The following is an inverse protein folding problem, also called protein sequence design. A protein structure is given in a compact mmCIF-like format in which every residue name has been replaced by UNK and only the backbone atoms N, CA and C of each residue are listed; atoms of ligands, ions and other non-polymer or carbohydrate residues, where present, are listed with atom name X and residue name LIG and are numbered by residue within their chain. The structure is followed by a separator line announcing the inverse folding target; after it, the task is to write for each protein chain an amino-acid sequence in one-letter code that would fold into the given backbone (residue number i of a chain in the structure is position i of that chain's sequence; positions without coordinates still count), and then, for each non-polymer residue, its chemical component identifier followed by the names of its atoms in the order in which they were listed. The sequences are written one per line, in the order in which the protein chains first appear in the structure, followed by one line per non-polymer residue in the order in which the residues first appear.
data_IF_060029956913
#
_entry.id   IF_060029956913
#
_cell.length_a   1.000
_cell.length_b   1.000
_cell.length_c   1.000
_cell.angle_alpha   90.00
_cell.angle_beta   90.00
_cell.angle_gamma   90.00
#
_symmetry.space_group_name_H-M   'P 1'
#
loop_
_entity.id
_entity.type
_entity.pdbx_description
1 polymer ?
#
# COMPACT_ATOMS: atom_id res chain seq x y z
N UNK A 1 9.00 19.82 -1.80
CA UNK A 1 8.85 18.19 -0.77
C UNK A 1 9.05 18.58 -0.02
N UNK A 2 8.21 18.51 1.02
CA UNK A 2 8.44 18.23 3.02
C UNK A 2 7.32 17.32 2.95
N UNK A 3 6.29 16.79 2.46
CA UNK A 3 5.24 15.93 2.75
C UNK A 3 5.34 14.72 3.74
N UNK A 4 6.88 14.38 3.68
CA UNK A 4 6.56 12.59 3.82
C UNK A 4 7.66 13.14 5.38
N UNK A 5 7.68 14.02 5.99
CA UNK A 5 8.68 14.06 7.34
C UNK A 5 8.37 13.82 8.57
N UNK A 6 6.55 13.57 8.71
CA UNK A 6 6.30 13.59 9.96
C UNK A 6 5.29 12.23 10.22
N UNK A 7 5.52 11.32 8.83
CA UNK A 7 4.74 9.96 8.78
C UNK A 7 5.62 8.99 9.30
N UNK A 8 6.48 9.40 9.40
CA UNK A 8 7.56 7.87 9.20
C UNK A 8 7.41 7.22 10.64
N UNK A 9 7.24 6.07 10.74
CA UNK A 9 8.00 4.83 12.16
C UNK A 9 8.85 4.42 12.29
N UNK A 10 9.85 5.05 10.90
CA UNK A 10 11.27 4.26 10.63
C UNK A 10 11.99 6.28 10.60
N UNK A 11 13.55 6.66 11.25
CA UNK A 11 14.44 7.33 10.89
C UNK A 11 14.43 7.96 9.66
N UNK A 12 14.19 9.03 9.45
CA UNK A 12 14.38 10.01 7.94
C UNK A 12 15.31 9.43 7.24
N UNK A 13 16.62 9.36 7.67
CA UNK A 13 17.96 9.60 7.20
C UNK A 13 18.25 7.84 6.50
N UNK A 14 17.95 7.18 7.23
CA UNK A 14 17.31 5.86 6.44
C UNK A 14 16.47 5.37 5.36
N UNK A 15 15.76 6.51 5.01
CA UNK A 15 15.02 6.28 3.52
C UNK A 15 13.95 5.43 4.04
N UNK A 16 12.46 5.62 3.43
CA UNK A 16 11.65 4.46 3.28
C UNK A 16 11.79 3.24 3.25
N UNK A 17 11.09 2.63 3.37
CA UNK A 17 11.05 1.33 3.43
C UNK A 17 10.76 0.19 2.50
N UNK A 18 11.51 0.19 1.17
CA UNK A 18 11.35 0.21 -0.16
C UNK A 18 11.70 -1.89 0.00
N UNK A 19 10.34 -2.26 -1.21
CA UNK A 19 10.39 -3.82 -1.15
C UNK A 19 10.86 -4.05 -2.69
N UNK A 20 11.48 -5.46 -3.31
CA UNK A 20 10.91 -5.34 -4.82
C UNK A 20 9.84 -5.68 -5.05
N UNK A 21 9.00 -5.04 -5.64
CA UNK A 21 7.56 -5.03 -6.08
C UNK A 21 7.54 -5.93 -7.69
N UNK A 22 6.91 -6.51 -8.01
CA UNK A 22 6.86 -6.71 -9.87
C UNK A 22 5.85 -5.67 -10.44
N UNK A 23 6.47 -4.36 -10.30
CA UNK A 23 6.07 -3.45 -11.15
C UNK A 23 6.37 -3.27 -12.34
N UNK A 24 5.42 -3.66 -13.52
CA UNK A 24 5.72 -4.09 -14.96
C UNK A 24 5.11 -2.11 -15.44
N UNK A 25 5.98 -1.32 -16.12
CA UNK A 25 5.76 -0.25 -16.58
C UNK A 25 4.80 -0.26 -17.86
N UNK A 26 3.65 -0.26 -17.89
CA UNK A 26 2.77 -0.24 -19.22
C UNK A 26 3.42 0.38 -20.17
N UNK A 27 2.82 0.06 -21.70
CA UNK A 27 2.67 0.75 -22.56
C UNK A 27 1.72 1.44 -22.65
N UNK A 28 1.64 2.64 -23.49
CA UNK A 28 0.97 3.67 -23.63
C UNK A 28 -0.29 2.86 -23.96
N UNK A 29 -1.81 3.04 -23.97
CA UNK A 29 -2.71 2.06 -24.33
C UNK A 29 -3.14 1.20 -23.68
N UNK A 30 -2.17 0.63 -22.94
CA UNK A 30 -2.38 -0.80 -22.45
C UNK A 30 -3.10 -1.01 -20.63
N UNK A 31 -3.88 -1.84 -20.04
CA UNK A 31 -4.63 -2.02 -19.14
C UNK A 31 -3.52 -2.64 -18.42
N UNK A 32 -3.42 -1.75 -16.97
CA UNK A 32 -2.32 -1.90 -16.17
C UNK A 32 -2.76 -3.36 -15.14
N UNK A 33 -2.06 -4.40 -15.11
CA UNK A 33 -2.87 -5.52 -13.98
C UNK A 33 -2.50 -5.12 -12.82
N UNK A 34 -3.30 -5.58 -11.75
CA UNK A 34 -3.35 -5.47 -10.70
C UNK A 34 -2.17 -5.81 -9.87
N UNK A 35 -1.17 -4.85 -8.58
CA UNK A 35 0.22 -6.33 -8.41
C UNK A 35 -0.59 -6.56 -6.86
N UNK A 36 -0.34 -7.92 -6.81
CA UNK A 36 -0.11 -9.09 -6.01
C UNK A 36 0.85 -8.77 -5.32
N UNK A 37 0.73 -8.38 -3.98
CA UNK A 37 1.51 -8.38 -2.63
C UNK A 37 1.53 -8.89 -1.45
N UNK A 38 2.41 -9.34 -0.49
CA UNK A 38 2.23 -9.76 0.74
C UNK A 38 3.21 -8.76 1.49
N UNK A 39 3.60 -8.08 0.98
CA UNK A 39 4.47 -7.12 1.43
C UNK A 39 3.73 -5.48 2.32
N UNK A 40 3.22 -6.40 3.28
CA UNK A 40 2.25 -5.28 4.09
C UNK A 40 2.89 -3.73 4.35
N UNK A 41 4.49 -3.99 5.10
CA UNK A 41 5.41 -3.03 5.22
C UNK A 41 5.96 -2.20 4.38
N UNK A 42 5.62 -2.11 3.15
CA UNK A 42 6.39 -1.58 2.27
C UNK A 42 5.67 -0.13 2.13
N UNK A 43 6.68 0.77 2.25
CA UNK A 43 5.93 2.26 1.51
C UNK A 43 5.39 2.52 0.57
N UNK A 44 4.46 2.97 0.84
CA UNK A 44 3.91 3.67 -0.86
C UNK A 44 4.26 4.75 -1.29
N UNK A 45 5.00 4.94 -2.40
CA UNK A 45 5.70 5.91 -3.18
C UNK A 45 5.12 6.94 -3.85
N UNK A 46 5.67 7.62 -4.40
CA UNK A 46 5.06 8.54 -5.21
C UNK A 46 4.82 8.20 -6.69
N UNK A 47 5.50 7.33 -6.95
CA UNK A 47 5.28 6.55 -8.22
C UNK A 47 4.53 5.53 -8.49
N UNK A 48 3.82 5.60 -7.42
CA UNK A 48 2.90 4.23 -7.44
C UNK A 48 1.08 4.76 -7.68
N UNK A 49 1.54 5.88 -7.92
CA UNK A 49 -0.12 6.92 -7.27
C UNK A 49 -0.96 6.11 -8.62
N UNK A 50 -2.07 5.80 -8.56
CA UNK A 50 -3.18 5.49 -10.22
C UNK A 50 -2.55 4.13 -10.05
N UNK A 51 -1.69 3.58 -9.79
CA UNK A 51 -1.44 1.57 -9.93
C UNK A 51 -2.67 1.11 -8.39
N UNK A 52 -3.01 0.11 -9.14
CA UNK A 52 -3.95 -0.85 -7.92
C UNK A 52 -3.00 -1.99 -7.75
N UNK A 53 -3.03 -2.41 -6.33
CA UNK A 53 -2.44 -3.36 -5.93
C UNK A 53 -3.63 -4.11 -5.07
N UNK A 54 -3.34 -5.62 -5.16
CA UNK A 54 -4.01 -6.52 -4.70
C UNK A 54 -2.92 -7.35 -3.23
N UNK A 55 -3.36 -6.24 -2.26
CA UNK A 55 -2.50 -6.37 -0.63
C UNK A 55 -3.27 -7.97 0.09
N UNK A 56 -2.47 -8.84 0.09
CA UNK A 56 -2.95 -9.72 1.63
C UNK A 56 -3.26 -9.55 2.60
N UNK A 57 -4.33 -10.08 3.48
CA UNK A 57 -4.35 -9.50 4.66
C UNK A 57 -4.33 -10.86 5.81
N UNK A 58 -3.29 -11.95 4.89
CA UNK A 58 -3.66 -13.31 6.28
C UNK A 58 -4.63 -14.24 5.29
N UNK A 59 -5.44 -13.97 4.33
CA UNK A 59 -6.53 -15.11 3.72
C UNK A 59 -6.65 -14.58 2.51
N UNK A 60 -6.91 -13.02 2.17
CA UNK A 60 -7.41 -12.65 0.65
C UNK A 60 -6.69 -11.50 0.44
N UNK A 61 -6.42 -11.07 -1.01
CA UNK A 61 -6.17 -10.12 -1.10
C UNK A 61 -7.32 -8.76 -1.20
N UNK A 62 -7.12 -7.97 -1.32
CA UNK A 62 -7.97 -7.03 -1.62
C UNK A 62 -7.07 -5.98 -1.76
N UNK A 63 -8.25 -5.19 -3.32
CA UNK A 63 -7.82 -4.39 -4.15
C UNK A 63 -7.77 -3.21 -3.18
N UNK A 64 -6.74 -2.65 -3.31
CA UNK A 64 -6.26 -1.02 -3.50
C UNK A 64 -6.19 -0.14 -4.44
N UNK A 65 -6.47 0.74 -4.61
CA UNK A 65 -6.10 1.95 -5.72
C UNK A 65 -5.67 3.06 -4.68
N UNK A 66 -4.30 3.10 -5.03
CA UNK A 66 -3.41 4.42 -4.59
C UNK A 66 -3.65 5.60 -4.80
N UNK A 67 -3.92 6.68 -4.35
CA UNK A 67 -4.32 8.02 -4.66
C UNK A 67 -3.30 8.95 -3.43
N UNK A 68 -3.03 10.44 -4.32
CA UNK A 68 -1.56 11.10 -4.13
C UNK A 68 -1.93 11.17 -2.01
N UNK A 69 -2.78 11.15 -1.38
CA UNK A 69 -2.74 11.50 0.03
C UNK A 69 -2.35 10.19 0.91
N UNK A 70 -2.15 9.15 0.29
CA UNK A 70 -1.56 7.58 0.47
C UNK A 70 -0.03 7.69 0.83
N UNK A 71 0.29 8.65 -0.21
CA UNK A 71 1.81 8.88 -0.06
C UNK A 71 2.99 8.87 1.81
N UNK A 72 3.61 7.83 1.48
CA UNK A 72 4.35 7.66 3.03
C UNK A 72 3.90 6.63 3.85
N UNK A 73 2.34 6.37 3.41
CA UNK A 73 1.82 5.35 4.48
C UNK A 73 2.06 3.95 4.11
N UNK A 74 1.73 3.09 4.84
CA UNK A 74 2.20 1.44 4.69
C UNK A 74 1.25 0.53 3.63
N UNK A 75 1.57 0.40 2.96
CA UNK A 75 -0.06 -0.71 2.16
C UNK A 75 -0.87 -1.50 2.73
N UNK A 76 -0.17 -1.89 4.29
CA UNK A 76 -0.96 -2.83 4.59
C UNK A 76 -2.13 -2.44 5.80
N UNK A 77 -2.14 -0.74 5.84
CA UNK A 77 -2.92 0.50 6.37
C UNK A 77 -4.33 0.17 6.18
N UNK A 78 -4.14 -0.19 4.50
CA UNK A 78 -5.48 -0.19 3.66
C UNK A 78 -5.79 -1.58 3.57
N UNK A 79 -6.00 -2.30 4.20
CA UNK A 79 -5.54 -3.87 4.17
C UNK A 79 -6.42 -4.57 5.47
N UNK A 80 -7.24 -4.09 6.28
CA UNK A 80 -7.82 -4.61 7.48
C UNK A 80 -7.43 -6.45 7.95
N UNK A 81 -6.98 -6.84 8.76
CA UNK A 81 -7.07 -7.98 8.90
C UNK A 81 -7.98 -8.76 9.87
N UNK A 82 -8.39 -7.88 10.56
CA UNK A 82 -9.80 -8.49 11.65
C UNK A 82 -10.89 -7.52 11.00
N UNK A 83 -12.11 -8.74 11.47
CA UNK A 83 -13.60 -8.26 11.36
C UNK A 83 -13.59 -7.12 12.67
N UNK A 84 -14.11 -5.83 12.47
CA UNK A 84 -15.14 -5.13 13.60
C UNK A 84 -15.51 -5.81 14.28
N UNK A 85 -15.05 -5.67 15.37
CA UNK A 85 -16.11 -6.35 16.70
C UNK A 85 -17.50 -6.09 16.91
N UNK A 86 -18.48 -6.19 16.47
CA UNK A 86 -19.94 -6.46 16.75
C UNK A 86 -20.01 -6.72 18.27
N UNK A 87 -20.65 -6.04 19.37
CA UNK A 87 -20.94 -6.90 20.65
C UNK A 87 -22.54 -6.89 20.48
N UNK A 88 -23.25 -8.01 20.33
CA UNK A 88 -24.48 -8.20 20.21
C UNK A 88 -24.95 -8.93 21.91
N UNK A 89 -25.50 -8.29 22.26
CA UNK A 89 -26.25 -8.90 23.84
C UNK A 89 -27.43 -9.75 23.20
N UNK A 90 -27.56 -10.76 23.12
CA UNK A 90 -28.82 -11.79 22.89
C UNK A 90 -28.58 -12.38 24.47
#
# INVERSE_FOLDING_TARGET
MQATRCLLKRSVWKGPNIVPLPIVRPEPGKKVPPIRTRARSATILPSFVGLKFQVYNGKVYHDVEIKEEMVGHKLGEFSPTRKPFIWDKN
#
